data_IF_192517847785
#
_entry.id   IF_192517847785
#
_cell.length_a   1.000
_cell.length_b   1.000
_cell.length_c   1.000
_cell.angle_alpha   90.00
_cell.angle_beta   90.00
_cell.angle_gamma   90.00
#
_symmetry.space_group_name_H-M   'P 1'
#
loop_
_entity.id
_entity.type
_entity.pdbx_description
1 polymer ?
#
# COMPACT_ATOMS: atom_id res chain seq x y z
N UNK A 1 -19.19 1.85 -14.74
CA UNK A 1 -18.76 1.48 -13.42
C UNK A 1 -17.70 2.52 -13.63
N UNK A 2 -18.02 4.10 -12.55
CA UNK A 2 -16.37 4.82 -12.28
C UNK A 2 -15.70 4.22 -11.43
N UNK A 3 -14.32 4.62 -11.76
CA UNK A 3 -12.98 4.30 -10.85
C UNK A 3 -13.38 3.45 -9.89
N UNK A 4 -13.84 4.44 -8.75
CA UNK A 4 -14.61 4.16 -7.49
C UNK A 4 -15.44 2.63 -7.42
N UNK A 5 -16.32 2.76 -7.86
CA UNK A 5 -17.24 1.34 -8.04
C UNK A 5 -16.46 -0.19 -8.70
N UNK A 6 -15.66 0.41 -9.37
CA UNK A 6 -14.69 -0.85 -10.06
C UNK A 6 -13.40 -1.17 -8.70
N UNK A 7 -12.59 -0.02 -7.46
CA UNK A 7 -12.08 -0.34 -6.83
C UNK A 7 -12.85 -1.01 -5.54
N UNK A 8 -14.07 -0.72 -5.32
CA UNK A 8 -15.13 -1.27 -4.38
C UNK A 8 -15.29 -2.67 -5.21
N UNK A 9 -15.76 -2.89 -6.08
CA UNK A 9 -16.05 -3.97 -6.61
C UNK A 9 -15.19 -4.90 -6.37
N UNK A 10 -13.76 -4.55 -6.70
CA UNK A 10 -12.46 -5.67 -6.73
C UNK A 10 -12.37 -5.91 -5.58
N UNK A 11 -12.08 -4.84 -4.45
CA UNK A 11 -11.52 -5.12 -3.07
C UNK A 11 -13.12 -6.38 -2.22
N UNK A 12 -14.13 -5.94 -2.98
CA UNK A 12 -15.23 -7.27 -1.83
C UNK A 12 -15.29 -8.55 -2.47
N UNK A 13 -13.82 -8.90 -3.12
CA UNK A 13 -13.71 -10.24 -3.87
C UNK A 13 -13.36 -11.34 -2.85
N UNK A 14 -12.65 -11.87 -3.54
CA UNK A 14 -12.02 -12.95 -1.95
C UNK A 14 -10.68 -12.83 -2.30
N UNK A 15 -9.65 -12.49 -0.94
CA UNK A 15 -8.43 -12.49 -1.68
C UNK A 15 -7.68 -13.03 -2.52
N UNK A 16 -7.66 -14.28 -2.91
CA UNK A 16 -6.81 -14.88 -3.89
C UNK A 16 -7.41 -14.25 -5.37
N UNK A 17 -8.79 -13.66 -5.81
CA UNK A 17 -9.07 -12.93 -6.87
C UNK A 17 -8.91 -11.56 -6.55
N UNK A 18 -8.62 -11.08 -5.55
CA UNK A 18 -8.17 -9.49 -5.97
C UNK A 18 -6.78 -8.89 -7.25
N UNK A 19 -6.57 -8.77 -8.12
CA UNK A 19 -5.30 -7.84 -8.84
C UNK A 19 -4.89 -7.46 -8.13
N UNK A 20 -3.89 -7.69 -7.43
CA UNK A 20 -2.85 -6.27 -6.86
C UNK A 20 -2.55 -5.27 -7.49
N UNK A 21 -2.31 -5.68 -9.11
CA UNK A 21 -2.04 -4.52 -9.58
C UNK A 21 -2.87 -3.50 -10.58
N UNK A 22 -4.01 -4.39 -10.73
CA UNK A 22 -5.25 -3.67 -10.66
C UNK A 22 -6.07 -2.81 -9.40
N UNK A 23 -5.97 -3.10 -8.79
CA UNK A 23 -5.76 -2.44 -7.29
C UNK A 23 -5.19 -1.18 -6.86
N UNK A 24 -4.02 -1.08 -7.47
CA UNK A 24 -3.14 0.08 -7.05
C UNK A 24 -2.92 0.67 -8.70
N UNK A 25 -3.27 0.35 -10.08
CA UNK A 25 -3.97 1.50 -10.96
C UNK A 25 -4.58 1.82 -10.53
N UNK A 26 -6.04 1.40 -9.98
CA UNK A 26 -7.37 2.20 -9.76
C UNK A 26 -7.14 3.15 -8.47
N UNK A 27 -6.17 3.48 -7.80
CA UNK A 27 -5.48 4.21 -6.39
C UNK A 27 -4.88 5.48 -8.08
N UNK A 28 -4.03 4.94 -9.05
CA UNK A 28 -3.18 5.68 -9.52
C UNK A 28 -4.38 6.90 -10.04
N UNK A 29 -5.39 5.60 -10.96
CA UNK A 29 -6.40 6.41 -11.66
C UNK A 29 -7.32 7.58 -10.94
N UNK A 30 -7.33 7.73 -9.88
CA UNK A 30 -8.07 8.99 -9.09
C UNK A 30 -7.12 10.47 -9.48
N UNK A 31 -5.49 10.45 -9.99
CA UNK A 31 -4.84 11.08 -10.24
C UNK A 31 -4.66 11.41 -11.79
N UNK A 32 -5.17 10.11 -12.31
CA UNK A 32 -4.84 10.50 -13.53
C UNK A 32 -6.42 9.41 -14.44
N UNK A 33 -7.18 10.76 -14.55
CA UNK A 33 -8.14 10.02 -14.67
C UNK A 33 -8.65 9.03 -16.25
N UNK A 34 -7.58 9.52 -16.78
CA UNK A 34 -7.78 9.03 -18.46
C UNK A 34 -6.73 7.51 -18.49
N UNK A 35 -6.01 7.01 -17.10
CA UNK A 35 -5.26 6.56 -17.29
C UNK A 35 -5.54 4.87 -17.93
N UNK A 36 -5.11 4.57 -18.69
CA UNK A 36 -5.47 3.07 -19.32
C UNK A 36 -4.77 2.13 -18.14
N UNK A 37 -5.71 1.18 -17.71
CA UNK A 37 -5.51 0.22 -17.15
C UNK A 37 -4.95 -0.86 -17.41
N UNK A 38 -5.57 -1.20 -18.58
CA UNK A 38 -5.45 -2.37 -19.69
C UNK A 38 -3.95 -2.64 -20.07
N UNK A 39 -3.52 -0.97 -20.68
CA UNK A 39 -2.27 -1.07 -21.33
C UNK A 39 -1.28 -1.31 -19.73
N UNK A 40 -1.38 -0.80 -18.74
CA UNK A 40 -0.22 -1.35 -18.10
C UNK A 40 0.06 -2.34 -17.96
N UNK A 41 -1.53 -3.36 -17.23
CA UNK A 41 -1.32 -4.65 -17.14
C UNK A 41 -0.29 -5.43 -18.42
N UNK A 42 -1.02 -4.99 -19.67
CA UNK A 42 -0.50 -5.27 -20.83
C UNK A 42 0.84 -5.64 -20.74
N UNK A 43 1.95 -4.70 -19.92
CA UNK A 43 3.06 -4.32 -19.82
C UNK A 43 3.92 -5.33 -18.74
N UNK A 44 2.88 -5.59 -17.50
CA UNK A 44 3.36 -6.54 -16.65
C UNK A 44 3.18 -8.17 -17.68
N UNK A 45 2.15 -8.11 -18.44
CA UNK A 45 2.20 -9.54 -19.32
C UNK A 45 3.52 -9.78 -19.55
N UNK A 46 4.24 -8.56 -20.68
CA UNK A 46 5.20 -8.73 -20.61
C UNK A 46 6.48 -8.57 -20.46
N UNK A 47 6.26 -8.08 -19.70
CA UNK A 47 7.38 -8.63 -18.25
C UNK A 47 7.42 -10.18 -17.84
N UNK A 48 6.50 -10.63 -17.53
CA UNK A 48 5.74 -12.00 -17.16
C UNK A 48 6.14 -13.11 -18.32
N UNK A 49 6.27 -12.46 -19.63
CA UNK A 49 6.11 -13.35 -20.91
C UNK A 49 7.57 -13.26 -21.68
N UNK A 50 8.59 -12.22 -21.16
CA UNK A 50 10.01 -12.42 -20.78
C UNK A 50 10.74 -13.52 -20.63
N UNK A 51 10.09 -13.72 -18.94
CA UNK A 51 10.87 -14.72 -18.00
C UNK A 51 10.40 -16.28 -18.54
N UNK A 52 9.12 -15.90 -18.77
CA UNK A 52 8.35 -17.56 -19.01
C UNK A 52 9.22 -18.82 -19.27
N UNK A 53 10.12 -18.53 -20.55
CA UNK A 53 10.65 -19.60 -20.81
C UNK A 53 11.98 -20.08 -19.92
N UNK A 54 12.77 -19.11 -19.29
CA UNK A 54 13.48 -19.46 -17.91
C UNK A 54 12.79 -19.71 -16.84
N UNK A 55 11.46 -19.58 -16.60
CA UNK A 55 11.20 -19.77 -15.26
C UNK A 55 10.59 -21.31 -15.51
N UNK A 56 9.74 -21.56 -16.54
CA UNK A 56 9.47 -22.90 -16.31
C UNK A 56 10.35 -23.95 -16.69
N UNK A 57 11.74 -23.48 -16.69
CA UNK A 57 12.91 -25.06 -16.60
C UNK A 57 13.12 -24.96 -15.61
N UNK A 58 12.68 -23.59 -14.23
CA UNK A 58 13.52 -23.82 -13.36
C UNK A 58 12.63 -24.42 -11.98
N UNK A 59 13.39 -25.04 -11.03
CA UNK A 59 12.10 -25.35 -10.00
C UNK A 59 12.80 -24.84 -8.57
N UNK A 60 14.32 -24.64 -8.23
CA UNK A 60 14.87 -23.91 -7.34
C UNK A 60 14.25 -22.70 -7.07
N UNK A 61 13.38 -21.84 -5.91
CA UNK A 61 12.57 -20.87 -5.49
C UNK A 61 14.10 -19.79 -5.58
N UNK A 62 15.15 -19.67 -5.07
CA UNK A 62 16.32 -18.93 -4.50
C UNK A 62 16.93 -19.03 -6.17
N UNK A 63 16.62 -19.68 -7.45
CA UNK A 63 17.03 -19.32 -8.86
C UNK A 63 15.89 -18.77 -9.59
N UNK A 64 15.20 -18.70 -9.20
CA UNK A 64 13.64 -18.00 -9.68
C UNK A 64 13.76 -17.09 -9.31
N UNK A 65 13.61 -16.53 -7.83
CA UNK A 65 13.97 -15.33 -6.80
C UNK A 65 14.80 -14.76 -7.66
N UNK A 66 15.88 -15.00 -8.25
CA UNK A 66 17.60 -14.66 -9.03
C UNK A 66 17.20 -14.30 -10.62
N UNK A 67 16.46 -14.93 -10.86
CA UNK A 67 15.87 -14.94 -12.39
C UNK A 67 14.86 -13.33 -12.49
N UNK A 68 14.02 -13.04 -11.52
CA UNK A 68 13.13 -12.49 -11.02
C UNK A 68 14.13 -10.78 -11.23
N UNK A 69 14.74 -10.89 -9.55
CA UNK A 69 15.84 -9.76 -9.54
C UNK A 69 16.96 -9.39 -10.79
N UNK A 70 16.90 -10.02 -11.46
CA UNK A 70 17.79 -9.79 -12.55
C UNK A 70 17.24 -9.22 -14.04
N UNK A 71 15.76 -9.45 -13.80
CA UNK A 71 15.20 -8.96 -15.07
C UNK A 71 14.93 -7.88 -14.60
N UNK A 72 14.03 -7.53 -13.57
CA UNK A 72 13.59 -6.55 -12.78
C UNK A 72 14.30 -5.22 -12.40
N UNK A 73 15.47 -5.63 -11.88
CA UNK A 73 16.31 -4.62 -11.21
C UNK A 73 17.57 -4.19 -11.81
N UNK A 74 18.00 -5.50 -12.98
CA UNK A 74 19.21 -5.66 -13.79
C UNK A 74 19.07 -4.83 -14.99
N UNK A 75 17.66 -5.64 -15.70
CA UNK A 75 17.82 -5.29 -16.75
C UNK A 75 16.70 -4.80 -17.26
N UNK A 76 15.53 -4.41 -16.27
CA UNK A 76 14.48 -3.15 -16.14
C UNK A 76 15.43 -2.03 -15.70
N UNK A 77 15.96 -2.28 -14.81
CA UNK A 77 16.33 -0.98 -13.83
C UNK A 77 15.50 -0.53 -12.58
N UNK A 78 14.31 -1.31 -12.31
CA UNK A 78 13.24 -1.27 -11.74
C UNK A 78 14.46 -0.38 -10.35
N UNK A 79 14.32 0.64 -9.57
CA UNK A 79 14.63 0.92 -8.26
C UNK A 79 14.68 1.89 -7.36
N UNK A 80 14.60 1.70 -5.66
CA UNK A 80 14.16 2.53 -5.06
C UNK A 80 14.83 3.97 -5.55
N UNK A 81 13.50 4.81 -4.79
CA UNK A 81 13.79 6.50 -4.67
C UNK A 81 14.27 6.87 -3.43
N UNK A 82 16.03 6.89 -3.74
CA UNK A 82 16.21 7.41 -2.00
C UNK A 82 16.53 9.00 -2.28
N UNK A 83 16.70 9.36 -3.19
CA UNK A 83 16.80 10.93 -3.65
C UNK A 83 15.49 11.66 -3.37
N UNK A 84 14.33 11.29 -3.28
CA UNK A 84 13.06 12.02 -3.53
C UNK A 84 12.30 10.93 -3.13
N UNK A 85 12.48 10.18 -1.96
CA UNK A 85 11.61 9.11 -1.16
C UNK A 85 9.97 9.26 -1.03
N UNK A 86 9.87 10.95 -0.84
CA UNK A 86 8.76 11.45 -0.34
C UNK A 86 7.62 12.06 -1.95
N UNK A 87 8.06 11.72 -2.81
CA UNK A 87 7.83 12.03 -4.08
C UNK A 87 6.13 11.09 -4.30
N UNK A 88 4.88 11.36 -4.49
CA UNK A 88 4.24 10.72 -4.73
C UNK A 88 3.97 9.89 -5.85
N UNK A 89 4.62 9.70 -7.03
CA UNK A 89 4.73 9.22 -8.36
C UNK A 89 5.66 7.67 -7.69
N UNK A 90 6.09 7.89 -6.87
CA UNK A 90 7.04 6.49 -6.28
C UNK A 90 6.10 5.42 -5.64
N UNK A 91 5.01 6.01 -5.41
CA UNK A 91 3.24 5.23 -4.72
C UNK A 91 2.43 5.04 -6.27
N UNK A 92 2.39 6.05 -7.12
CA UNK A 92 1.60 5.83 -8.08
C UNK A 92 1.65 4.49 -9.40
N UNK A 93 1.38 3.47 -9.81
CA UNK A 93 1.83 2.72 -10.06
C UNK A 93 2.05 2.17 -11.51
N UNK A 94 1.44 3.60 -12.20
CA UNK A 94 1.61 4.05 -13.82
C UNK A 94 3.09 4.67 -13.72
N UNK A 95 3.12 5.48 -12.92
CA UNK A 95 4.74 6.45 -12.56
C UNK A 95 5.51 5.44 -12.44
N UNK A 96 5.42 4.60 -11.08
CA UNK A 96 6.82 3.48 -11.30
C UNK A 96 6.76 2.55 -12.38
N UNK A 97 5.78 1.88 -12.63
CA UNK A 97 5.81 1.60 -14.10
C UNK A 97 6.86 2.49 -14.91
N UNK A 98 6.42 3.32 -15.35
CA UNK A 98 6.90 3.96 -16.56
C UNK A 98 8.63 5.19 -16.29
N UNK A 99 8.80 5.59 -14.86
CA UNK A 99 10.03 5.86 -14.35
C UNK A 99 10.87 4.67 -13.91
N UNK A 100 10.33 3.38 -13.63
CA UNK A 100 11.18 2.22 -12.80
C UNK A 100 11.76 2.67 -11.50
N UNK A 101 10.90 3.85 -10.94
CA UNK A 101 11.45 4.37 -9.61
C UNK A 101 10.12 4.12 -8.65
N UNK A 102 10.11 3.72 -7.71
CA UNK A 102 9.26 3.42 -6.71
C UNK A 102 9.93 3.56 -4.97
N UNK A 103 8.79 3.04 -4.35
CA UNK A 103 8.78 2.89 -2.93
C UNK A 103 8.40 1.16 -2.35
N UNK A 104 9.22 1.07 -1.06
CA UNK A 104 9.31 -0.35 -1.25
C UNK A 104 8.39 -1.28 -1.75
N UNK A 105 6.72 -0.32 -0.76
CA UNK A 105 5.31 -1.06 -1.77
C UNK A 105 5.03 -0.95 -3.10
N UNK A 106 5.56 -0.04 -3.62
CA UNK A 106 4.87 -0.02 -5.14
C UNK A 106 5.92 -1.04 -5.62
N UNK A 107 7.46 -0.98 -5.40
CA UNK A 107 8.24 -2.06 -6.37
C UNK A 107 7.54 -3.46 -5.59
N UNK A 108 7.47 -3.65 -4.80
CA UNK A 108 7.10 -5.22 -4.26
C UNK A 108 5.33 -5.22 -5.37
N UNK A 109 4.87 -4.61 -5.25
CA UNK A 109 3.17 -4.96 -6.14
C UNK A 109 3.80 -5.13 -7.24
N UNK A 110 4.92 -4.10 -8.27
CA UNK A 110 5.64 -4.58 -9.70
C UNK A 110 5.94 -6.03 -9.44
N UNK A 111 6.74 -6.83 -8.35
CA UNK A 111 7.14 -8.27 -8.09
C UNK A 111 6.46 -8.70 -8.06
N UNK A 112 5.49 -8.95 -7.31
CA UNK A 112 4.33 -9.82 -6.69
C UNK A 112 3.62 -10.00 -8.16
N UNK A 113 3.37 -8.89 -8.99
CA UNK A 113 2.01 -8.87 -10.36
C UNK A 113 3.22 -9.72 -10.94
N UNK A 114 4.13 -9.63 -11.38
CA UNK A 114 4.96 -9.95 -12.69
C UNK A 114 5.40 -11.59 -11.69
N UNK A 115 5.25 -11.84 -10.70
CA UNK A 115 5.58 -13.41 -10.25
C UNK A 115 4.45 -13.91 -10.42
N UNK A 116 2.95 -13.15 -10.22
CA UNK A 116 1.89 -13.81 -9.85
C UNK A 116 1.18 -14.62 -11.69
N UNK A 117 1.77 -13.98 -12.51
CA UNK A 117 1.47 -14.21 -13.97
C UNK A 117 2.54 -15.23 -14.38
N UNK A 118 3.70 -15.41 -13.44
CA UNK A 118 4.68 -16.70 -13.77
C UNK A 118 3.87 -17.63 -12.94
N UNK A 119 3.30 -17.81 -12.66
CA UNK A 119 2.20 -19.30 -11.45
C UNK A 119 3.38 -18.94 -10.06
N UNK A 120 4.25 -17.84 -9.72
CA UNK A 120 4.98 -18.23 -8.62
C UNK A 120 4.38 -17.59 -7.38
N UNK A 121 4.18 -18.37 -6.06
CA UNK A 121 3.83 -18.30 -4.99
C UNK A 121 4.40 -16.84 -4.20
N UNK A 122 4.53 -15.98 -5.01
CA UNK A 122 5.06 -14.45 -3.87
C UNK A 122 4.13 -13.83 -3.29
N UNK A 123 4.28 -13.06 -1.66
CA UNK A 123 3.22 -12.16 -1.26
C UNK A 123 3.97 -11.20 -0.79
N UNK A 124 3.67 -10.31 -0.46
CA UNK A 124 3.94 -9.28 0.13
C UNK A 124 3.72 -9.65 1.74
N UNK A 125 5.20 -8.68 2.52
CA UNK A 125 5.26 -8.97 4.20
C UNK A 125 5.22 -7.55 4.05
N UNK A 126 4.06 -7.44 5.45
CA UNK A 126 3.82 -6.04 6.14
C UNK A 126 4.20 -5.89 6.90
N UNK A 127 5.92 -5.49 7.32
CA UNK A 127 6.44 -5.49 8.33
C UNK A 127 6.08 -4.06 9.28
N UNK A 128 6.95 -3.35 10.18
CA UNK A 128 6.75 -2.08 10.84
C UNK A 128 7.64 -1.42 9.88
N UNK A 129 7.82 -0.13 9.51
CA UNK A 129 8.73 0.71 8.84
C UNK A 129 9.43 0.14 7.44
N UNK A 130 9.14 -0.82 7.24
CA UNK A 130 9.38 -1.91 6.05
C UNK A 130 8.81 -2.46 5.12
N UNK A 131 9.20 -2.94 4.12
CA UNK A 131 8.23 -3.70 3.41
C UNK A 131 8.84 -4.71 2.37
N UNK A 132 8.68 -5.87 2.55
CA UNK A 132 9.35 -7.13 2.24
C UNK A 132 8.52 -7.85 0.68
N UNK A 133 8.70 -8.71 0.03
CA UNK A 133 8.09 -10.04 -0.58
C UNK A 133 8.69 -11.00 0.01
N UNK A 134 7.34 -12.17 -0.11
CA UNK A 134 8.36 -13.66 0.26
C UNK A 134 7.80 -14.79 -0.77
N UNK A 135 8.91 -15.37 -0.97
CA UNK A 135 8.55 -16.79 -1.88
C UNK A 135 8.12 -17.80 -0.68
N UNK A 136 6.91 -18.35 -0.68
CA UNK A 136 6.47 -19.31 -0.16
C UNK A 136 7.09 -20.64 -0.67
N UNK A 137 8.50 -20.45 -0.11
CA UNK A 137 8.58 -22.05 0.07
C UNK A 137 8.40 -22.73 1.20
N UNK A 138 8.06 -23.83 1.24
CA UNK A 138 8.13 -24.96 2.32
C UNK A 138 9.31 -25.85 2.46
N UNK A 139 10.16 -25.96 3.81
CA UNK A 139 9.90 -25.41 4.93
C UNK A 139 10.72 -24.12 4.88
N UNK A 140 11.17 -23.59 4.12
CA UNK A 140 11.94 -22.49 4.34
C UNK A 140 11.83 -21.26 3.44
N UNK A 141 11.14 -20.40 3.92
CA UNK A 141 10.17 -19.09 2.85
C UNK A 141 11.35 -18.69 2.83
N UNK A 142 11.73 -17.69 1.35
CA UNK A 142 12.69 -16.84 1.04
C UNK A 142 12.08 -15.39 1.28
N UNK A 143 12.81 -14.36 1.87
CA UNK A 143 12.52 -13.10 1.71
C UNK A 143 13.61 -12.04 1.01
N UNK A 144 12.87 -11.14 0.14
CA UNK A 144 13.39 -10.05 -0.50
C UNK A 144 12.83 -8.71 -0.33
N UNK A 145 13.98 -7.96 -0.23
CA UNK A 145 13.44 -6.46 -0.45
C UNK A 145 13.69 -5.82 -1.74
N UNK A 146 12.54 -5.61 -2.02
CA UNK A 146 12.16 -4.99 -3.61
C UNK A 146 12.81 -3.67 -3.95
N UNK A 147 13.26 -2.91 -2.79
CA UNK A 147 13.34 -1.54 -2.74
C UNK A 147 15.08 -1.70 -2.91
N UNK A 148 15.94 -2.58 -2.18
CA UNK A 148 17.15 -2.74 -2.34
C UNK A 148 17.04 -4.24 -3.17
N UNK A 149 17.01 -3.69 -4.46
CA UNK A 149 17.47 -4.50 -5.70
C UNK A 149 17.00 -6.12 -5.35
N UNK A 150 15.90 -6.61 -4.20
CA UNK A 150 16.23 -7.62 -4.06
C UNK A 150 16.78 -8.24 -3.07
N UNK A 151 17.51 -7.96 -2.75
CA UNK A 151 18.10 -8.42 -1.92
C UNK A 151 17.28 -9.72 -0.40
N UNK A 152 18.27 -10.39 -0.68
CA UNK A 152 17.82 -11.07 0.45
C UNK A 152 17.97 -11.54 1.93
N UNK A 153 16.95 -11.30 2.25
CA UNK A 153 16.59 -11.05 4.00
C UNK A 153 15.94 -12.59 4.30
N UNK A 154 17.31 -12.62 5.52
CA UNK A 154 16.84 -13.52 6.80
C UNK A 154 15.54 -13.15 7.83
N UNK A 155 15.56 -14.26 8.46
CA UNK A 155 14.72 -13.74 10.11
C UNK A 155 15.45 -13.02 11.01
N UNK A 156 17.01 -12.88 11.43
CA UNK A 156 17.76 -11.82 11.97
C UNK A 156 17.93 -10.62 11.19
N UNK A 157 17.81 -9.80 10.05
CA UNK A 157 17.14 -9.16 9.39
C UNK A 157 16.22 -8.49 10.42
N UNK A 158 14.93 -9.28 9.60
CA UNK A 158 13.63 -8.32 10.35
C UNK A 158 13.67 -8.24 12.10
N UNK A 159 14.01 -9.33 12.47
CA UNK A 159 14.40 -9.16 14.25
C UNK A 159 15.15 -8.01 14.77
N UNK A 160 16.48 -7.98 13.85
CA UNK A 160 17.01 -6.38 13.86
C UNK A 160 15.89 -4.92 13.87
N UNK A 161 15.56 -5.04 12.78
CA UNK A 161 14.84 -3.87 12.33
C UNK A 161 13.43 -3.66 13.40
N UNK A 162 13.02 -4.91 13.62
CA UNK A 162 12.20 -5.02 14.88
C UNK A 162 12.28 -3.93 16.25
N UNK A 163 13.81 -4.94 16.66
CA UNK A 163 14.48 -4.06 17.89
C UNK A 163 14.83 -2.88 17.64
N UNK A 164 14.94 -2.24 16.48
CA UNK A 164 14.87 -0.88 16.77
C UNK A 164 13.99 -0.03 16.74
N UNK A 165 12.73 -0.50 16.12
CA UNK A 165 11.55 0.24 16.51
C UNK A 165 11.48 0.34 17.38
N UNK A 166 10.70 -0.95 18.45
CA UNK A 166 10.23 -1.13 19.25
C UNK A 166 11.05 -1.29 20.62
N UNK A 167 12.35 -1.07 20.72
CA UNK A 167 13.65 -1.26 21.37
C UNK A 167 13.80 -2.85 21.83
N UNK A 168 15.17 -2.69 22.68
CA UNK A 168 15.64 -3.63 22.69
C UNK A 168 15.28 -5.29 23.45
N UNK A 169 14.19 -4.86 24.22
CA UNK A 169 13.95 -5.64 25.14
C UNK A 169 12.33 -5.92 24.69
N UNK A 170 11.78 -5.68 23.36
CA UNK A 170 10.97 -5.69 22.66
C UNK A 170 10.55 -7.95 22.31
N UNK A 171 9.09 -8.38 22.26
CA UNK A 171 9.67 -9.35 21.92
C UNK A 171 9.09 -9.42 20.87
N UNK A 172 10.13 -10.16 19.88
CA UNK A 172 9.72 -10.56 18.26
C UNK A 172 9.12 -11.77 17.98
N UNK A 173 7.94 -11.65 17.39
CA UNK A 173 6.78 -12.53 17.44
C UNK A 173 7.10 -12.90 15.57
N UNK A 174 7.46 -14.34 15.39
CA UNK A 174 7.73 -14.73 13.56
C UNK A 174 6.54 -14.74 12.91
N UNK A 175 5.54 -14.55 13.54
CA UNK A 175 4.37 -14.32 13.08
C UNK A 175 3.86 -12.91 12.08
N UNK A 176 4.16 -12.27 13.04
CA UNK A 176 4.62 -10.86 12.21
C UNK A 176 5.08 -11.03 10.35
N UNK A 177 5.73 -11.98 10.24
CA UNK A 177 6.54 -12.40 8.65
C UNK A 177 5.31 -12.97 8.07
N UNK A 178 4.08 -12.92 8.31
CA UNK A 178 3.18 -13.80 7.64
C UNK A 178 2.62 -13.45 6.29
N UNK A 179 2.20 -13.68 4.77
CA UNK A 179 1.87 -13.11 4.23
C UNK A 179 0.78 -11.90 4.05
N UNK A 180 1.09 -10.78 3.85
CA UNK A 180 0.11 -9.89 3.66
C UNK A 180 -1.18 -9.59 2.82
N UNK A 181 -2.31 -9.54 2.84
CA UNK A 181 -3.35 -9.92 2.03
C UNK A 181 -3.42 -8.62 1.34
N UNK A 182 -4.09 -8.75 0.09
CA UNK A 182 -4.29 -7.39 -0.69
C UNK A 182 -4.73 -6.15 0.00
N UNK A 183 -5.36 -6.28 0.74
CA UNK A 183 -6.41 -5.49 1.44
C UNK A 183 -5.11 -4.52 2.33
N UNK A 184 -4.29 -5.50 2.75
CA UNK A 184 -2.67 -4.47 3.73
C UNK A 184 -2.17 -3.93 2.95
N UNK A 185 -1.71 -4.62 1.97
CA UNK A 185 -1.02 -4.07 0.59
C UNK A 185 -1.64 -2.69 0.59
N UNK A 186 -2.29 -2.60 0.06
CA UNK A 186 -3.41 -1.41 -0.56
C UNK A 186 -3.22 -0.34 0.33
N UNK A 187 -3.87 -0.59 1.65
CA UNK A 187 -4.01 0.41 2.68
C UNK A 187 -2.88 0.71 2.98
N UNK A 188 -1.47 0.02 3.14
CA UNK A 188 -0.06 0.57 3.24
C UNK A 188 0.07 1.41 1.95
N UNK A 189 -0.39 1.37 0.80
CA UNK A 189 -0.11 2.60 -0.17
C UNK A 189 -1.10 3.59 -0.15
N UNK A 190 -2.42 3.44 0.49
CA UNK A 190 -3.00 4.88 0.83
C UNK A 190 -2.53 5.42 1.74
N UNK A 191 -2.03 4.77 2.91
CA UNK A 191 -1.65 5.18 4.09
C UNK A 191 -0.31 5.73 3.71
N UNK A 192 0.69 5.81 3.08
CA UNK A 192 1.94 6.25 2.59
C UNK A 192 1.78 7.68 1.39
N UNK A 193 0.47 8.05 0.67
CA UNK A 193 -0.03 8.93 -0.10
C UNK A 193 -0.82 9.67 0.54
N UNK A 194 -1.47 9.29 1.64
CA UNK A 194 -1.98 9.96 2.68
C UNK A 194 -1.35 10.74 3.38
N UNK A 195 0.01 10.35 3.75
CA UNK A 195 1.15 11.05 4.66
C UNK A 195 1.61 12.11 3.89
N UNK A 196 1.82 11.38 2.53
CA UNK A 196 2.71 12.67 1.73
C UNK A 196 1.81 13.80 1.78
N UNK A 197 0.78 13.78 1.36
CA UNK A 197 -0.29 14.77 0.71
C UNK A 197 -0.63 15.79 1.99
N UNK A 198 -0.69 14.37 3.38
CA UNK A 198 -1.02 15.74 4.38
C UNK A 198 0.11 16.17 4.78
N UNK A 199 1.36 16.22 4.48
CA UNK A 199 2.82 16.76 4.20
C UNK A 199 2.90 18.04 3.75
N UNK A 200 2.18 17.68 2.52
CA UNK A 200 2.47 19.07 1.55
C UNK A 200 1.07 19.55 1.71
N UNK A 201 0.41 20.26 2.73
CA UNK A 201 -0.88 20.02 3.05
C UNK A 201 -1.87 20.65 2.26
N UNK A 202 -2.02 19.57 0.97
CA UNK A 202 -3.15 18.99 0.07
C UNK A 202 -3.61 17.73 0.66
N UNK A 203 -4.55 18.72 1.00
CA UNK A 203 -5.76 18.33 1.80
C UNK A 203 -7.23 17.55 1.27
N UNK A 204 -7.40 18.11 -0.12
CA UNK A 204 -8.21 17.26 -1.36
C UNK A 204 -7.53 15.73 -1.72
N UNK A 205 -6.08 15.83 -1.76
CA UNK A 205 -5.81 14.59 -2.36
C UNK A 205 -5.45 13.34 -0.77
N UNK A 206 -5.10 14.06 0.13
CA UNK A 206 -4.72 13.33 1.10
C UNK A 206 -6.65 12.75 1.87
N UNK A 207 -7.89 13.24 1.86
CA UNK A 207 -9.00 13.29 1.53
C UNK A 207 -9.37 11.69 0.58
N UNK A 208 -9.00 12.24 -0.41
CA UNK A 208 -9.16 10.99 -1.76
C UNK A 208 -8.42 9.63 -1.12
N UNK A 209 -7.15 9.99 -0.34
CA UNK A 209 -6.84 8.72 -0.06
C UNK A 209 -7.62 7.83 1.63
N UNK A 210 -7.93 8.90 2.26
CA UNK A 210 -8.45 8.31 3.09
C UNK A 210 -10.21 8.14 3.31
N UNK A 211 -10.61 8.63 2.28
CA UNK A 211 -12.01 8.02 2.18
C UNK A 211 -11.73 5.88 1.46
N UNK A 212 -10.83 6.07 0.45
CA UNK A 212 -10.26 4.70 -0.27
C UNK A 212 -9.77 3.99 1.40
N UNK A 213 -9.47 4.65 2.12
CA UNK A 213 -8.42 3.67 3.28
C UNK A 213 -9.20 2.99 4.32
N UNK A 214 -10.10 4.51 4.21
CA UNK A 214 -11.72 4.07 5.09
C UNK A 214 -12.72 2.78 4.27
N UNK A 215 -12.89 2.69 3.03
CA UNK A 215 -13.65 1.37 3.00
C UNK A 215 -12.88 0.21 2.68
N UNK A 216 -11.58 0.34 2.87
CA UNK A 216 -10.19 -1.03 2.78
C UNK A 216 -10.85 -1.38 4.32
N UNK A 217 -10.40 -0.99 5.40
CA UNK A 217 -10.00 -0.52 6.37
C UNK A 217 -11.22 -1.07 7.67
N UNK A 218 -12.26 -0.14 7.31
CA UNK A 218 -13.15 -0.17 7.96
C UNK A 218 -12.93 0.20 9.94
N UNK A 219 -11.76 0.29 9.80
CA UNK A 219 -11.37 0.85 11.21
C UNK A 219 -11.96 2.27 11.81
N UNK A 220 -12.13 1.99 12.87
CA UNK A 220 -12.74 3.53 13.76
C UNK A 220 -11.64 4.66 13.47
N UNK A 221 -9.93 4.49 13.70
CA UNK A 221 -9.31 5.55 13.61
C UNK A 221 -8.95 5.89 12.38
N UNK A 222 -9.18 5.31 10.84
CA UNK A 222 -9.50 5.61 9.81
C UNK A 222 -10.50 6.91 9.44
N UNK A 223 -11.46 6.46 10.29
CA UNK A 223 -12.43 7.09 9.96
C UNK A 223 -12.68 8.14 10.71
N UNK A 224 -12.27 8.89 11.90
CA UNK A 224 -11.57 9.73 12.86
C UNK A 224 -10.77 10.53 11.74
N UNK A 225 -9.74 9.66 11.26
CA UNK A 225 -8.83 10.46 10.55
C UNK A 225 -9.48 10.95 9.15
N UNK A 226 -10.29 10.65 8.46
CA UNK A 226 -11.10 11.18 7.33
C UNK A 226 -11.99 12.12 7.99
N UNK A 227 -12.87 11.98 8.80
CA UNK A 227 -13.48 13.81 9.54
C UNK A 227 -12.43 14.89 9.64
N UNK A 228 -10.94 14.22 10.38
CA UNK A 228 -10.07 15.14 10.35
C UNK A 228 -9.90 16.06 9.20
N UNK A 229 -9.18 14.99 8.42
CA UNK A 229 -8.78 15.48 7.34
C UNK A 229 -10.26 16.44 6.15
N UNK A 230 -11.35 16.12 6.16
CA UNK A 230 -12.30 17.04 5.74
C UNK A 230 -12.83 17.84 6.62
N UNK A 231 -12.95 18.14 7.76
CA UNK A 231 -12.50 19.31 8.24
C UNK A 231 -11.20 20.52 7.73
N UNK A 232 -10.12 20.30 7.78
CA UNK A 232 -8.88 20.59 7.37
C UNK A 232 -9.03 20.95 5.61
N UNK A 233 -9.86 20.62 4.63
CA UNK A 233 -10.14 20.75 3.48
C UNK A 233 -11.44 21.75 3.33
N UNK A 234 -11.95 22.17 4.58
CA UNK A 234 -13.26 22.81 4.62
C UNK A 234 -14.33 22.75 4.68
N UNK A 235 -14.30 21.08 3.89
CA UNK A 235 -15.94 20.32 3.85
C UNK A 235 -16.42 20.05 5.35
N UNK A 236 -16.62 21.17 6.07
CA UNK A 236 -17.20 20.46 7.48
C UNK A 236 -18.31 20.24 7.58
N UNK A 237 -19.48 20.10 6.85
CA UNK A 237 -20.57 19.32 7.05
C UNK A 237 -20.44 17.82 6.34
N UNK A 238 -19.30 17.43 5.58
CA UNK A 238 -19.17 16.34 5.43
C UNK A 238 -18.34 15.14 6.85
N UNK A 239 -17.80 16.30 7.05
CA UNK A 239 -16.71 16.05 8.29
C UNK A 239 -17.42 15.42 9.69
N UNK A 240 -18.34 16.32 9.71
CA UNK A 240 -19.09 16.62 11.50
C UNK A 240 -19.84 14.76 11.87
N UNK A 241 -20.60 13.94 10.15
CA UNK A 241 -21.02 12.47 10.64
C UNK A 241 -19.78 11.21 11.33
N UNK A 242 -18.94 11.93 10.66
CA UNK A 242 -17.73 10.90 10.60
C UNK A 242 -17.20 10.57 11.98
N UNK A 243 -17.17 11.85 12.67
CA UNK A 243 -16.53 12.01 14.26
C UNK A 243 -17.26 11.51 14.96
N UNK A 244 -18.65 12.35 14.90
CA UNK A 244 -19.60 11.49 15.45
C UNK A 244 -20.04 10.15 15.66
N UNK A 245 -19.42 9.51 14.57
CA UNK A 245 -19.58 7.93 14.51
C UNK A 245 -18.69 7.33 15.10
N UNK A 246 -17.35 7.89 14.79
CA UNK A 246 -15.92 7.71 15.79
C UNK A 246 -16.34 7.53 17.38
N UNK A 247 -16.93 8.99 17.75
CA UNK A 247 -17.18 8.54 19.38
C UNK A 247 -18.20 8.02 19.99
N UNK A 248 -19.13 7.32 19.14
CA UNK A 248 -19.98 6.30 19.30
C UNK A 248 -19.13 4.78 19.19
N UNK A 249 -18.55 4.46 17.94
CA UNK A 249 -17.51 3.61 17.89
C UNK A 249 -16.70 2.69 19.20
N UNK A 250 -16.03 3.93 19.37
CA UNK A 250 -14.97 3.98 20.48
C UNK A 250 -15.37 5.08 21.57
N UNK A 251 -16.40 4.45 22.56
CA UNK A 251 -16.48 5.56 23.68
C UNK A 251 -15.54 5.82 24.39
N UNK A 252 -14.70 5.08 24.94
CA UNK A 252 -13.32 5.26 25.76
C UNK A 252 -12.02 5.50 24.90
N UNK A 253 -12.23 6.26 24.16
CA UNK A 253 -11.15 6.60 22.97
C UNK A 253 -9.93 7.58 23.74
N UNK A 254 -8.34 7.30 23.82
CA UNK A 254 -7.61 8.00 24.39
C UNK A 254 -7.90 9.22 23.78
N UNK A 255 -7.82 9.39 22.71
CA UNK A 255 -8.09 11.01 22.23
C UNK A 255 -9.47 12.00 21.93
N UNK A 256 -10.64 11.08 22.85
CA UNK A 256 -11.89 11.65 23.02
C UNK A 256 -11.99 12.77 22.87
N UNK A 257 -11.37 13.36 24.03
CA UNK A 257 -11.59 14.63 24.38
C UNK A 257 -11.35 15.81 23.07
N UNK A 258 -10.17 15.79 22.17
CA UNK A 258 -9.41 16.11 21.75
C UNK A 258 -10.50 16.22 19.92
N UNK A 259 -11.09 15.22 20.13
CA UNK A 259 -12.29 14.66 18.88
C UNK A 259 -13.55 15.40 19.09
N UNK A 260 -13.98 15.82 20.46
CA UNK A 260 -15.05 16.50 20.98
C UNK A 260 -15.07 17.58 20.90
N UNK A 261 -13.76 18.37 21.32
CA UNK A 261 -13.83 19.70 20.65
C UNK A 261 -13.59 19.91 19.86
N UNK A 262 -12.99 18.99 18.96
CA UNK A 262 -13.29 19.18 17.20
C UNK A 262 -14.55 19.55 17.02
N UNK A 263 -15.23 18.34 17.06
CA UNK A 263 -16.87 17.99 16.52
C UNK A 263 -17.61 19.73 17.10
N UNK A 264 -17.24 20.01 18.23
CA UNK A 264 -18.01 21.39 18.96
C UNK A 264 -17.51 22.70 17.92
N UNK A 265 -16.47 22.57 18.03
CA UNK A 265 -16.13 23.61 16.55
C UNK A 265 -16.34 23.98 15.74
N UNK A 266 -16.49 22.61 14.32
CA UNK A 266 -17.08 22.59 13.52
C UNK A 266 -18.44 22.72 13.45
N UNK A 267 -19.47 22.56 14.72
CA UNK A 267 -20.84 22.75 14.53
C UNK A 267 -21.16 24.47 14.65
N UNK A 268 -20.43 24.83 15.83
CA UNK A 268 -20.09 25.83 15.58
C UNK A 268 -19.86 27.21 14.59
N UNK A 269 -18.70 26.37 13.51
CA UNK A 269 -18.64 27.26 12.44
C UNK A 269 -19.21 27.06 11.55
N UNK A 270 -19.96 25.81 11.57
CA UNK A 270 -21.80 25.37 10.63
C UNK A 270 -22.72 26.61 10.86
N UNK A 271 -22.83 26.71 12.40
CA UNK A 271 -23.90 27.66 12.46
C UNK A 271 -23.95 29.18 12.27
N UNK A 272 -22.84 29.54 12.32
CA UNK A 272 -22.58 30.89 11.38
C UNK A 272 -22.15 31.37 9.66
N UNK A 273 -22.33 29.68 9.36
CA UNK A 273 -22.64 29.78 7.70
C UNK A 273 -24.26 29.53 7.40
N UNK A 274 -24.97 29.75 8.04
CA UNK A 274 -26.40 29.56 7.65
C UNK A 274 -27.22 30.82 8.55
#
# INVERSE_FOLDING_TARGET
>A
MNIRERFLFLLNQEPEAISLDEAALLVAAEEYPDLDIAAYQTRLDAMARALQPRVAQELDPARLVHLLNDYLFHHLGFRGNVEDYYDPRNSLLNDVIDRRVGIPISLSIVYISVGTRLGLPLAGVSFPRHFAVTYRASPDPLFLDAFNQGRLLRESDFRLLFLEQFGPEARFDPAVLRPATPHEIIARLLRNLKYIYVAQEDFPRAVRCSERLLYVTALPADRRDLGMLLARDGRLRDAVPHLERYLKEVPEAADRAQVEANLTRLQQALKRLN
#
